data_IF_230567598378
#
_entry.id   IF_230567598378
#
_cell.length_a   1.000
_cell.length_b   1.000
_cell.length_c   1.000
_cell.angle_alpha   90.00
_cell.angle_beta   90.00
_cell.angle_gamma   90.00
#
_symmetry.space_group_name_H-M   'P 1'
#
loop_
_entity.id
_entity.type
_entity.pdbx_description
1 polymer ?
#
# COMPACT_ATOMS: atom_id res chain seq x y z
N UNK A 1 6.41 -20.42 -15.98
CA UNK A 1 6.01 -18.96 -15.15
C UNK A 1 4.89 -19.02 -15.34
N UNK A 2 4.22 -18.60 -13.86
CA UNK A 2 3.04 -17.69 -13.40
C UNK A 2 3.18 -16.45 -13.17
N UNK A 3 2.26 -15.85 -14.02
CA UNK A 3 2.53 -14.19 -14.23
C UNK A 3 1.43 -13.98 -13.68
N UNK A 4 1.43 -12.38 -13.10
CA UNK A 4 0.37 -12.08 -12.25
C UNK A 4 -0.80 -11.74 -12.84
N UNK A 5 -2.08 -11.68 -12.21
CA UNK A 5 -3.37 -11.75 -13.19
C UNK A 5 -3.46 -10.28 -14.22
N UNK A 6 -4.35 -9.68 -14.61
CA UNK A 6 -4.69 -8.48 -15.36
C UNK A 6 -5.17 -7.46 -14.22
N UNK A 7 -6.01 -8.24 -13.44
CA UNK A 7 -6.78 -8.02 -12.69
C UNK A 7 -6.02 -6.84 -11.57
N UNK A 8 -5.09 -8.06 -10.97
CA UNK A 8 -3.78 -7.28 -9.77
C UNK A 8 -2.82 -6.40 -10.57
N UNK A 9 -2.34 -6.56 -11.63
CA UNK A 9 -1.44 -5.40 -12.22
C UNK A 9 -2.76 -4.21 -12.73
N UNK A 10 -4.13 -4.05 -13.03
CA UNK A 10 -4.89 -3.08 -12.99
C UNK A 10 -4.77 -2.18 -11.77
N UNK A 11 -5.00 -3.18 -10.52
CA UNK A 11 -5.00 -2.24 -9.12
C UNK A 11 -3.89 -1.96 -8.83
N UNK A 12 -2.74 -2.73 -8.99
CA UNK A 12 -1.34 -1.67 -8.80
C UNK A 12 -1.13 -0.66 -9.68
N UNK A 13 -1.01 -0.90 -10.62
CA UNK A 13 -1.12 0.68 -11.73
C UNK A 13 -1.70 1.77 -11.03
N UNK A 14 -3.15 1.20 -11.13
CA UNK A 14 -4.38 2.32 -10.01
C UNK A 14 -3.72 2.89 -8.80
N UNK A 15 -3.44 2.07 -8.00
CA UNK A 15 -2.82 2.40 -6.60
C UNK A 15 -2.16 3.83 -6.93
N UNK A 16 -0.54 2.90 -7.67
CA UNK A 16 0.41 3.93 -7.78
C UNK A 16 0.16 5.58 -8.80
N UNK A 17 -0.45 5.18 -9.31
CA UNK A 17 -1.13 6.60 -10.28
C UNK A 17 -1.68 7.18 -8.99
N UNK A 18 -2.62 6.80 -8.30
CA UNK A 18 -2.95 7.45 -6.96
C UNK A 18 -1.99 8.32 -6.57
N UNK A 19 -0.77 7.46 -5.51
CA UNK A 19 0.19 8.05 -5.13
C UNK A 19 0.32 9.35 -6.01
N UNK A 20 1.09 8.87 -7.45
CA UNK A 20 1.86 9.45 -7.86
C UNK A 20 1.02 10.90 -8.26
N UNK A 21 -0.25 11.07 -8.48
CA UNK A 21 -1.09 12.28 -8.89
C UNK A 21 -1.64 12.82 -7.42
N UNK A 22 -1.26 12.55 -5.93
CA UNK A 22 -1.64 12.90 -4.81
C UNK A 22 -2.96 12.74 -4.37
N UNK A 23 -3.65 11.51 -4.65
CA UNK A 23 -5.46 11.23 -5.01
C UNK A 23 -5.53 10.28 -4.05
N UNK A 24 -4.74 9.37 -3.24
CA UNK A 24 -4.53 8.24 -3.00
C UNK A 24 -5.51 8.29 -1.77
N UNK A 25 -6.22 7.43 -1.47
CA UNK A 25 -7.27 6.84 -0.11
C UNK A 25 -8.44 8.17 -0.06
N UNK A 26 -8.60 8.95 -0.96
CA UNK A 26 -9.71 9.57 -1.32
C UNK A 26 -10.94 9.21 -0.27
N UNK A 27 -11.70 9.74 0.73
CA UNK A 27 -11.27 11.24 1.04
C UNK A 27 -10.50 11.43 2.38
N UNK A 28 -10.14 10.18 2.88
CA UNK A 28 -9.18 10.29 4.06
C UNK A 28 -7.64 11.70 3.50
N UNK A 29 -6.64 11.43 2.72
CA UNK A 29 -5.87 11.99 2.42
C UNK A 29 -6.10 13.69 1.61
N UNK A 30 -7.71 13.38 1.58
CA UNK A 30 -7.91 14.91 0.93
C UNK A 30 -7.91 16.26 1.57
N UNK A 31 -6.71 17.12 0.93
CA UNK A 31 -6.45 18.17 1.48
C UNK A 31 -5.41 18.06 2.65
N UNK A 32 -4.75 17.23 2.66
CA UNK A 32 -3.66 16.50 3.56
C UNK A 32 -2.06 16.46 2.50
N UNK A 33 -1.37 16.82 3.18
CA UNK A 33 -0.02 17.21 2.20
C UNK A 33 1.14 16.02 2.68
N UNK A 34 0.99 15.27 1.89
CA UNK A 34 2.07 13.92 2.08
C UNK A 34 2.98 14.08 0.99
N UNK A 35 3.23 15.19 0.68
CA UNK A 35 4.25 14.86 -0.40
C UNK A 35 5.90 14.54 -0.01
N UNK A 36 5.98 14.42 1.61
CA UNK A 36 7.32 14.25 1.87
C UNK A 36 7.80 12.52 2.07
N UNK A 37 6.87 11.83 2.04
CA UNK A 37 6.70 9.98 1.25
C UNK A 37 7.40 10.25 0.24
N UNK A 38 7.53 10.52 -0.47
CA UNK A 38 8.32 11.21 -1.77
C UNK A 38 10.22 11.22 -2.10
N UNK A 39 10.18 11.65 -0.83
CA UNK A 39 12.14 12.26 -0.83
C UNK A 39 11.99 10.73 0.67
N UNK A 40 11.12 10.30 1.18
CA UNK A 40 11.25 9.05 2.23
C UNK A 40 11.27 7.63 1.68
N UNK A 41 12.20 7.06 1.06
CA UNK A 41 11.61 5.44 0.68
C UNK A 41 11.22 4.60 1.50
N UNK A 42 11.92 4.47 2.34
CA UNK A 42 10.98 3.95 3.71
C UNK A 42 9.46 3.92 3.78
N UNK A 43 9.54 5.22 3.69
CA UNK A 43 7.63 5.47 4.22
C UNK A 43 7.11 5.14 2.68
N UNK A 44 7.47 5.25 1.77
CA UNK A 44 6.90 4.94 0.21
C UNK A 44 7.05 3.16 0.56
N UNK A 45 7.69 3.01 0.50
CA UNK A 45 7.95 1.06 0.45
C UNK A 45 6.64 1.07 1.37
N UNK A 46 6.91 0.92 3.09
CA UNK A 46 5.95 0.72 3.65
C UNK A 46 4.05 0.88 3.23
N UNK A 47 4.15 1.93 2.32
CA UNK A 47 2.45 2.22 2.04
C UNK A 47 2.63 0.93 0.86
N UNK A 48 3.45 0.87 0.21
CA UNK A 48 3.35 -0.16 -0.95
C UNK A 48 2.63 -1.48 -0.18
N UNK A 49 3.60 -2.01 0.69
CA UNK A 49 3.87 -3.73 1.13
C UNK A 49 2.38 -3.26 1.91
N UNK A 50 1.93 -2.39 2.75
CA UNK A 50 0.55 -2.20 3.36
C UNK A 50 -0.52 -2.80 2.72
N UNK A 51 -0.26 -1.64 0.89
CA UNK A 51 -1.66 -2.48 0.24
C UNK A 51 -1.36 -3.70 -0.81
N UNK A 52 0.08 -4.51 -1.23
CA UNK A 52 0.36 -5.76 -1.54
C UNK A 52 -0.01 -6.71 -0.61
N UNK A 53 0.24 -6.60 1.08
CA UNK A 53 0.05 -7.58 2.23
C UNK A 53 -1.71 -7.53 2.25
N UNK A 54 -2.77 -6.59 2.22
CA UNK A 54 -3.97 -6.24 2.10
C UNK A 54 -4.71 -6.91 0.94
N UNK A 55 -4.35 -7.01 -0.34
CA UNK A 55 -4.68 -7.29 -1.59
C UNK A 55 -5.51 -8.73 -1.10
N UNK A 56 -6.60 -8.68 -1.48
CA UNK A 56 -7.32 -10.62 -1.31
C UNK A 56 -7.71 -10.75 -3.01
N UNK A 57 -7.93 -11.72 -3.06
CA UNK A 57 -7.89 -12.30 -4.55
C UNK A 57 -8.67 -13.66 -4.97
N UNK A 58 -9.44 -13.89 -5.47
CA UNK A 58 -10.11 -15.51 -5.55
C UNK A 58 -9.01 -16.14 -6.43
N UNK A 59 -9.52 -17.34 -6.49
CA UNK A 59 -8.88 -18.46 -7.01
C UNK A 59 -8.19 -18.30 -8.50
N UNK A 60 -8.78 -17.06 -9.03
CA UNK A 60 -8.67 -16.69 -10.47
C UNK A 60 -7.66 -15.59 -11.03
N UNK A 61 -7.41 -14.91 -9.48
CA UNK A 61 -6.50 -14.16 -9.36
C UNK A 61 -7.17 -12.42 -9.32
N UNK A 62 -8.60 -12.76 -9.70
CA UNK A 62 -9.62 -11.08 -9.38
C UNK A 62 -9.13 -10.63 -8.25
N UNK A 63 -8.74 -9.23 -8.14
CA UNK A 63 -8.79 -8.56 -7.11
C UNK A 63 -10.04 -8.18 -6.13
N UNK A 64 -10.12 -8.36 -4.89
CA UNK A 64 -11.52 -8.46 -4.25
C UNK A 64 -11.84 -7.40 -3.32
N UNK A 65 -10.57 -6.76 -3.06
CA UNK A 65 -11.09 -5.67 -1.89
C UNK A 65 -9.81 -4.56 -2.23
N UNK A 66 -9.46 -4.27 -3.49
CA UNK A 66 -8.66 -3.17 -3.97
C UNK A 66 -8.48 -1.54 -2.89
N UNK A 67 -10.15 -1.26 -2.97
CA UNK A 67 -10.29 0.11 -2.23
C UNK A 67 -9.92 -0.31 -0.47
N UNK A 68 -9.80 -1.12 0.11
CA UNK A 68 -9.58 -1.53 1.48
C UNK A 68 -8.13 -1.72 1.44
N UNK A 69 -7.88 -2.35 0.86
CA UNK A 69 -5.88 -2.44 0.99
C UNK A 69 -5.64 -0.55 0.75
N UNK A 70 -6.05 0.09 -0.46
CA UNK A 70 -5.59 1.64 -0.62
C UNK A 70 -6.13 2.06 0.36
N UNK A 71 -7.29 2.01 1.21
CA UNK A 71 -7.59 2.59 2.41
C UNK A 71 -6.94 2.59 3.40
N UNK A 72 -6.21 1.27 3.73
CA UNK A 72 -4.90 0.77 4.92
C UNK A 72 -4.14 1.20 4.97
N UNK A 73 -3.44 1.76 3.09
CA UNK A 73 -1.97 2.34 2.65
C UNK A 73 -2.45 3.88 2.99
N UNK A 74 -3.53 4.03 2.53
CA UNK A 74 -3.57 5.95 3.45
C UNK A 74 -3.76 6.23 4.84
N UNK A 75 -4.19 5.20 5.58
CA UNK A 75 -3.88 5.30 7.18
C UNK A 75 -2.91 5.08 7.56
N UNK A 76 -1.33 4.61 7.12
CA UNK A 76 -0.68 4.54 7.34
C UNK A 76 0.40 5.77 6.92
N UNK A 77 -0.14 6.06 5.85
CA UNK A 77 0.61 7.75 4.87
C UNK A 77 -0.03 8.56 5.91
N UNK A 78 -1.78 8.76 6.09
CA UNK A 78 -2.02 10.36 7.01
C UNK A 78 -1.12 9.46 8.51
N UNK A 79 -0.93 8.57 9.05
CA UNK A 79 -0.73 8.18 10.17
C UNK A 79 0.78 8.78 10.77
N UNK A 80 1.25 8.83 9.42
CA UNK A 80 2.94 9.35 9.38
C UNK A 80 3.03 10.83 9.23
N UNK A 81 2.22 11.58 8.72
CA UNK A 81 2.38 13.29 8.26
C UNK A 81 1.21 13.80 9.35
N UNK A 82 0.01 13.45 9.97
CA UNK A 82 0.12 13.77 10.92
C UNK A 82 -0.11 13.39 12.30
N UNK A 83 0.10 13.56 13.25
CA UNK A 83 0.46 13.18 14.53
C UNK A 83 -0.56 13.12 15.49
N UNK A 84 -1.51 13.51 14.90
CA UNK A 84 -2.84 13.51 15.77
C UNK A 84 -3.96 12.19 15.20
N UNK A 85 -3.29 12.15 14.14
CA UNK A 85 -4.58 11.00 13.13
C UNK A 85 -3.94 9.25 13.77
N UNK A 86 -5.21 9.09 14.40
CA UNK A 86 -5.37 7.66 15.03
C UNK A 86 -5.89 6.60 14.24
N UNK A 87 -4.66 5.48 13.72
CA UNK A 87 -5.66 4.60 12.77
C UNK A 87 -6.62 3.54 13.73
N UNK A 88 -7.58 3.53 13.20
CA UNK A 88 -8.73 2.43 13.63
C UNK A 88 -9.30 1.72 12.72
N UNK A 89 -9.37 0.40 13.01
CA UNK A 89 -8.70 -0.46 13.63
C UNK A 89 -7.20 -0.21 13.83
N UNK A 90 -6.38 -0.02 14.43
CA UNK A 90 -5.10 -0.09 13.86
C UNK A 90 -4.45 -0.97 13.06
N UNK A 91 -3.40 -1.03 12.62
CA UNK A 91 -2.59 -1.54 11.18
C UNK A 91 -2.24 -2.92 12.39
N UNK A 92 -2.45 -4.50 11.52
CA UNK A 92 -1.99 -5.26 11.85
C UNK A 92 -0.84 -5.77 11.63
N UNK A 93 -0.12 -6.34 12.64
CA UNK A 93 1.92 -6.81 11.94
C UNK A 93 2.09 -7.19 10.81
N UNK A 94 1.32 -8.16 10.78
CA UNK A 94 1.06 -8.49 8.85
C UNK A 94 0.96 -7.83 8.35
N UNK A 95 0.13 -6.90 8.13
CA UNK A 95 -0.23 -5.41 7.30
C UNK A 95 1.01 -4.63 6.92
N UNK A 96 1.78 -4.29 8.08
CA UNK A 96 3.02 -4.24 7.53
C UNK A 96 4.27 -4.58 7.76
N UNK A 97 3.85 -5.72 7.67
CA UNK A 97 5.08 -7.10 7.26
C UNK A 97 5.88 -6.49 6.03
N UNK A 98 6.94 -6.41 6.27
CA UNK A 98 8.22 -5.98 4.94
C UNK A 98 8.81 -7.29 4.93
N UNK A 99 7.86 -8.41 3.55
CA UNK A 99 8.74 -9.52 3.32
C UNK A 99 9.41 -9.36 2.36
N UNK A 100 11.04 -10.16 2.62
CA UNK A 100 12.00 -10.21 1.74
C UNK A 100 11.43 -11.55 0.90
N UNK A 101 11.72 -10.84 -0.63
CA UNK A 101 11.88 -11.81 -1.78
C UNK A 101 13.06 -13.17 -1.22
N UNK A 102 12.58 -14.21 -1.39
CA UNK A 102 13.29 -15.75 -0.69
C UNK A 102 14.09 -15.81 -1.94
N UNK A 103 15.55 -15.50 -1.80
CA UNK A 103 16.21 -15.52 -2.75
C UNK A 103 18.38 -15.82 -2.48
N UNK A 104 18.31 -16.58 -1.61
CA UNK A 104 19.65 -16.68 -1.33
C UNK A 104 21.09 -15.50 -1.65
N UNK A 105 20.60 -14.00 -1.18
CA UNK A 105 20.80 -13.05 -1.26
C UNK A 105 21.45 -12.47 -0.48
N UNK A 106 21.63 -13.07 0.41
CA UNK A 106 21.86 -12.58 2.67
C UNK A 106 23.98 -12.80 2.04
N UNK A 107 24.24 -13.06 0.99
CA UNK A 107 25.70 -13.50 0.87
C UNK A 107 26.83 -12.45 0.06
N UNK A 108 26.19 -10.98 0.04
CA UNK A 108 26.57 -10.25 -0.02
C UNK A 108 26.34 -8.49 0.55
#
# INVERSE_FOLDING_TARGET
MKKLSHSFSGALRTFSFWIANGTVGYPLLEGIDYSCIFEEPSAMEQAYAIFANVIEMDDEGNVLNAKYAEKRAAQFIRSYVDENYVVDPPLEGWEVQLYCCDSRLNDM
#
